data_IF_712475842631
#
_entry.id   IF_712475842631
#
_cell.length_a   1.000
_cell.length_b   1.000
_cell.length_c   1.000
_cell.angle_alpha   90.00
_cell.angle_beta   90.00
_cell.angle_gamma   90.00
#
_symmetry.space_group_name_H-M   'P 1'
#
loop_
_entity.id
_entity.type
_entity.pdbx_description
1 polymer ?
#
# COMPACT_ATOMS: atom_id res chain seq x y z
N UNK A 1 -19.00 2.79 -15.15
CA UNK A 1 -19.78 3.90 -14.13
C UNK A 1 -18.11 4.51 -13.66
N UNK A 2 -17.47 5.60 -14.64
CA UNK A 2 -16.53 6.60 -13.98
C UNK A 2 -16.98 6.54 -13.08
N UNK A 3 -15.51 6.25 -12.04
CA UNK A 3 -15.37 6.86 -10.83
C UNK A 3 -15.08 8.61 -11.28
N UNK A 4 -15.33 9.66 -10.60
CA UNK A 4 -15.20 11.03 -10.75
C UNK A 4 -13.57 11.59 -9.87
N UNK A 5 -12.76 11.64 -10.77
CA UNK A 5 -11.21 11.55 -10.12
C UNK A 5 -11.44 12.78 -9.41
N UNK A 6 -11.17 12.98 -8.07
CA UNK A 6 -11.48 13.53 -7.12
C UNK A 6 -10.50 14.99 -7.09
N UNK A 7 -10.82 15.96 -6.76
CA UNK A 7 -10.40 17.17 -6.75
C UNK A 7 -9.07 17.32 -6.04
N UNK A 8 -7.74 17.52 -7.17
CA UNK A 8 -6.20 17.96 -6.82
C UNK A 8 -6.45 18.71 -5.90
N UNK A 9 -5.67 18.83 -4.86
CA UNK A 9 -5.38 20.38 -4.26
C UNK A 9 -4.28 20.85 -4.59
N UNK A 10 -3.43 20.65 -5.76
CA UNK A 10 -2.45 21.28 -6.58
C UNK A 10 -2.74 21.56 -7.77
N UNK A 11 -3.24 23.32 -8.32
CA UNK A 11 -3.15 23.10 -9.34
C UNK A 11 -2.41 22.21 -10.60
N UNK A 12 -3.42 22.27 -11.55
CA UNK A 12 -2.22 21.31 -12.73
C UNK A 12 -1.39 21.98 -13.40
N UNK A 13 0.10 22.11 -13.29
CA UNK A 13 0.81 22.94 -13.89
C UNK A 13 0.41 23.19 -15.08
N UNK A 14 0.36 24.27 -15.76
CA UNK A 14 -0.29 24.72 -16.78
C UNK A 14 0.37 24.43 -17.94
N UNK A 15 2.52 24.80 -17.37
CA UNK A 15 3.07 24.71 -18.29
C UNK A 15 3.61 23.58 -18.84
N UNK A 16 3.03 22.53 -17.90
CA UNK A 16 3.12 21.27 -18.60
C UNK A 16 2.44 20.78 -20.09
N UNK A 17 2.63 20.44 -20.85
CA UNK A 17 2.20 20.45 -22.40
C UNK A 17 2.28 18.72 -22.60
N UNK A 18 1.27 18.15 -22.80
CA UNK A 18 1.46 17.23 -24.20
C UNK A 18 2.29 16.76 -25.10
N UNK A 19 2.86 15.52 -24.68
CA UNK A 19 4.31 15.51 -25.69
C UNK A 19 5.11 14.18 -24.92
N UNK A 20 6.08 13.72 -25.63
CA UNK A 20 6.95 12.69 -25.31
C UNK A 20 8.01 13.28 -24.17
N UNK A 21 8.01 12.85 -23.07
CA UNK A 21 8.84 12.53 -22.11
C UNK A 21 9.68 11.61 -21.41
N UNK A 22 10.77 12.17 -20.80
CA UNK A 22 11.56 11.23 -19.68
C UNK A 22 11.18 11.89 -18.73
N UNK A 23 11.62 10.65 -17.94
CA UNK A 23 11.35 11.26 -16.20
C UNK A 23 12.75 10.27 -15.49
N UNK A 24 13.03 10.94 -15.18
CA UNK A 24 14.44 10.63 -13.75
C UNK A 24 14.78 10.88 -12.43
N UNK A 25 15.23 10.15 -11.44
CA UNK A 25 15.94 10.39 -10.48
C UNK A 25 16.41 11.60 -10.42
N UNK A 26 16.43 13.28 -10.00
CA UNK A 26 17.68 13.95 -10.13
C UNK A 26 18.70 14.07 -9.34
N UNK A 27 18.81 12.77 -8.10
CA UNK A 27 19.74 12.29 -8.04
C UNK A 27 20.82 11.29 -8.14
N UNK A 28 19.98 10.09 -8.43
CA UNK A 28 20.51 8.91 -8.95
C UNK A 28 21.26 8.90 -10.89
N UNK A 29 19.95 9.42 -11.54
CA UNK A 29 19.94 10.25 -13.20
C UNK A 29 19.47 8.53 -13.45
N UNK A 30 18.47 7.44 -12.59
CA UNK A 30 18.05 6.24 -13.52
C UNK A 30 16.61 7.01 -13.80
N UNK A 31 16.33 6.37 -14.80
CA UNK A 31 14.99 6.59 -15.75
C UNK A 31 14.37 6.07 -15.03
N UNK A 32 12.69 5.93 -15.22
CA UNK A 32 11.46 5.26 -14.63
C UNK A 32 11.16 4.59 -16.49
N UNK A 33 11.44 3.46 -16.26
CA UNK A 33 11.42 2.64 -17.23
C UNK A 33 10.20 0.79 -16.92
N UNK A 34 9.42 0.78 -17.95
CA UNK A 34 9.08 -0.15 -17.73
C UNK A 34 10.10 -1.52 -18.14
N UNK A 35 10.36 -2.60 -17.46
CA UNK A 35 10.93 -3.08 -17.17
C UNK A 35 10.93 -4.54 -18.54
N UNK A 36 12.41 -4.86 -19.16
CA UNK A 36 12.52 -5.56 -20.26
C UNK A 36 12.25 -7.28 -20.11
N UNK A 37 12.15 -7.55 -18.97
CA UNK A 37 11.62 -9.01 -18.65
C UNK A 37 10.70 -9.27 -18.09
N UNK A 38 9.69 -8.00 -17.61
CA UNK A 38 8.44 -8.07 -16.70
C UNK A 38 8.12 -6.73 -17.45
N UNK A 39 7.24 -6.57 -18.33
CA UNK A 39 5.84 -5.87 -18.81
C UNK A 39 5.30 -4.67 -17.46
N UNK A 40 4.87 -5.35 -17.09
CA UNK A 40 4.20 -5.12 -15.71
C UNK A 40 4.68 -4.62 -14.60
N UNK A 41 6.07 -4.02 -14.54
CA UNK A 41 7.17 -4.10 -13.86
C UNK A 41 7.42 -2.90 -14.32
N UNK A 42 7.58 -1.33 -13.17
CA UNK A 42 8.19 -0.24 -13.51
C UNK A 42 9.47 -0.16 -12.39
N UNK A 43 10.41 0.25 -12.97
CA UNK A 43 11.47 0.17 -12.42
C UNK A 43 12.10 1.46 -13.01
N UNK A 44 13.69 1.74 -12.18
CA UNK A 44 14.20 2.59 -12.64
C UNK A 44 15.43 1.97 -12.86
N UNK A 45 16.82 2.37 -14.00
CA UNK A 45 17.28 1.67 -14.91
C UNK A 45 18.04 2.95 -15.26
N UNK A 46 19.57 2.55 -15.57
CA UNK A 46 20.40 3.90 -16.01
C UNK A 46 19.74 4.42 -17.77
N UNK A 47 19.81 5.40 -17.70
CA UNK A 47 19.64 6.01 -18.82
C UNK A 47 19.67 5.76 -20.29
N UNK A 48 18.91 4.92 -21.29
CA UNK A 48 18.99 4.98 -22.51
C UNK A 48 17.51 5.31 -23.21
N UNK A 49 18.00 6.04 -24.83
CA UNK A 49 17.31 6.86 -25.11
C UNK A 49 15.80 5.52 -25.81
N UNK A 50 16.09 4.07 -25.40
CA UNK A 50 14.73 2.72 -25.69
C UNK A 50 13.58 3.90 -25.29
N UNK A 51 12.75 3.36 -26.13
CA UNK A 51 11.38 3.43 -26.10
C UNK A 51 10.69 3.39 -24.66
N UNK A 52 11.08 2.67 -23.62
CA UNK A 52 10.62 1.52 -22.96
C UNK A 52 10.89 2.61 -21.43
N UNK A 53 11.72 3.94 -21.60
CA UNK A 53 12.39 4.88 -20.69
C UNK A 53 11.19 5.84 -21.10
N UNK A 54 10.37 6.00 -22.08
CA UNK A 54 9.95 6.99 -22.91
C UNK A 54 8.31 7.62 -22.54
N UNK A 55 7.82 8.34 -21.98
CA UNK A 55 6.74 8.53 -22.01
C UNK A 55 5.53 9.64 -22.83
N UNK A 56 4.50 9.00 -23.04
CA UNK A 56 3.59 9.90 -23.88
C UNK A 56 2.64 10.61 -22.42
N UNK A 57 3.13 11.65 -22.18
CA UNK A 57 2.44 12.71 -21.61
C UNK A 57 0.78 13.35 -21.83
N UNK A 58 -0.41 12.65 -21.68
CA UNK A 58 -1.26 12.95 -22.47
C UNK A 58 -2.78 13.96 -21.21
N UNK A 59 -3.18 14.77 -21.26
CA UNK A 59 -4.05 14.97 -20.72
C UNK A 59 -5.50 13.79 -20.81
N UNK A 60 -5.82 14.03 -19.22
CA UNK A 60 -6.78 13.20 -18.66
C UNK A 60 -7.32 13.89 -17.63
N UNK A 61 -8.71 14.42 -17.57
CA UNK A 61 -9.42 15.22 -16.53
C UNK A 61 -8.75 16.08 -15.95
N UNK A 62 -8.84 16.27 -15.21
CA UNK A 62 -8.15 17.30 -14.21
C UNK A 62 -6.53 17.54 -14.07
N UNK A 63 -6.20 16.03 -14.46
CA UNK A 63 -4.39 15.41 -14.45
C UNK A 63 -3.79 15.56 -15.87
N UNK A 64 -3.53 14.65 -15.81
CA UNK A 64 -2.65 13.63 -16.80
C UNK A 64 -2.33 12.30 -16.77
N UNK A 65 -1.82 11.28 -17.76
CA UNK A 65 -1.86 10.11 -17.45
C UNK A 65 -0.70 9.77 -18.68
N UNK A 66 0.45 8.84 -17.69
CA UNK A 66 1.54 8.58 -18.60
C UNK A 66 1.88 7.19 -19.14
N UNK A 67 1.76 7.24 -20.98
CA UNK A 67 1.29 6.16 -21.29
C UNK A 67 3.12 5.82 -21.44
N UNK A 68 3.25 4.35 -21.85
CA UNK A 68 4.76 4.38 -21.93
C UNK A 68 4.89 4.16 -23.94
N UNK A 69 5.71 4.61 -24.41
CA UNK A 69 6.03 4.77 -25.84
C UNK A 69 5.91 2.98 -26.30
N UNK A 70 6.78 2.65 -25.88
CA UNK A 70 6.90 0.89 -26.13
C UNK A 70 5.75 -0.53 -25.73
N UNK A 71 5.84 -0.23 -24.27
CA UNK A 71 4.28 -0.83 -23.87
C UNK A 71 3.24 -0.28 -24.15
N UNK A 72 2.09 -0.51 -24.24
CA UNK A 72 0.70 0.12 -24.33
C UNK A 72 0.42 0.12 -23.05
N UNK A 73 0.90 0.36 -21.91
CA UNK A 73 0.68 0.34 -20.69
C UNK A 73 0.88 1.81 -19.72
N UNK A 74 -0.14 1.79 -18.94
CA UNK A 74 -0.10 3.46 -18.29
C UNK A 74 0.95 2.99 -16.69
N UNK A 75 1.65 4.16 -16.66
CA UNK A 75 1.66 4.60 -14.79
C UNK A 75 0.62 4.89 -13.66
N UNK A 76 0.31 3.28 -13.00
CA UNK A 76 -0.38 3.00 -12.14
C UNK A 76 0.12 2.48 -10.97
N UNK A 77 -0.47 2.98 -10.00
CA UNK A 77 -0.32 2.18 -8.46
C UNK A 77 -1.42 1.60 -7.35
N UNK A 78 -0.62 0.46 -7.05
CA UNK A 78 -1.41 -0.68 -6.80
C UNK A 78 -2.54 -0.81 -5.66
N UNK A 79 -2.45 0.52 -4.93
CA UNK A 79 -3.54 0.95 -3.78
C UNK A 79 -3.11 2.09 -3.46
N UNK A 80 -3.29 2.58 -2.45
CA UNK A 80 -2.87 4.17 -1.89
C UNK A 80 -2.08 3.89 -0.76
N UNK A 81 -1.81 3.11 -0.20
CA UNK A 81 -0.94 2.81 0.72
C UNK A 81 0.49 3.35 0.51
N UNK A 82 1.05 3.20 1.89
CA UNK A 82 2.48 4.03 1.84
C UNK A 82 3.21 2.65 1.41
N UNK A 83 4.33 2.69 0.49
CA UNK A 83 5.30 1.71 -0.08
C UNK A 83 4.22 0.77 -0.84
N UNK A 84 3.08 1.59 -1.34
CA UNK A 84 2.86 0.52 -2.44
C UNK A 84 3.24 0.46 -3.99
N UNK A 85 3.64 -0.57 -4.52
CA UNK A 85 4.54 -0.83 -5.75
C UNK A 85 3.48 0.00 -6.80
N UNK A 86 5.00 1.09 -7.69
CA UNK A 86 4.26 1.76 -9.14
C UNK A 86 4.18 0.16 -9.49
N UNK A 87 3.67 0.28 -11.28
CA UNK A 87 3.44 -0.73 -11.86
C UNK A 87 2.61 -0.50 -13.43
N UNK A 88 2.80 -1.28 -14.08
CA UNK A 88 2.60 -0.68 -15.46
C UNK A 88 0.88 -1.30 -15.75
N UNK A 89 -0.35 -0.73 -15.84
CA UNK A 89 -1.21 -1.11 -15.76
C UNK A 89 -2.50 -0.17 -16.89
N UNK A 90 -3.49 -0.90 -17.05
CA UNK A 90 -4.52 -0.13 -18.12
C UNK A 90 -5.37 0.67 -17.09
N UNK A 91 -5.20 0.62 -15.72
CA UNK A 91 -5.99 1.33 -14.76
C UNK A 91 -5.07 2.41 -13.79
N UNK A 92 -6.25 4.00 -14.14
CA UNK A 92 -5.06 4.54 -13.52
C UNK A 92 -5.71 4.89 -12.21
N UNK A 93 -4.68 5.31 -10.75
CA UNK A 93 -5.38 5.78 -9.74
C UNK A 93 -5.07 7.26 -9.44
N UNK A 94 -5.60 7.82 -9.45
CA UNK A 94 -5.26 9.29 -9.05
C UNK A 94 -5.17 9.82 -7.50
N UNK A 95 -4.08 9.46 -6.22
CA UNK A 95 -5.07 9.76 -4.72
C UNK A 95 -3.99 10.57 -4.29
N UNK A 96 -4.52 11.32 -3.49
CA UNK A 96 -4.46 12.70 -2.75
C UNK A 96 -2.70 12.46 -2.18
N UNK A 97 -1.79 13.92 -2.19
CA UNK A 97 -0.61 13.92 -1.24
C UNK A 97 0.91 12.94 -2.08
N UNK A 98 0.29 11.88 -2.45
CA UNK A 98 1.65 11.38 -3.06
C UNK A 98 2.27 11.53 -3.36
N UNK A 99 3.74 11.28 -3.70
CA UNK A 99 4.47 11.17 -4.41
C UNK A 99 5.42 9.60 -5.19
N UNK A 100 6.18 9.77 -6.00
CA UNK A 100 7.03 8.86 -6.51
C UNK A 100 8.20 8.87 -5.61
N UNK A 101 8.43 7.70 -5.30
CA UNK A 101 9.72 7.25 -4.17
C UNK A 101 10.70 6.42 -4.83
N UNK A 102 11.86 6.88 -5.11
CA UNK A 102 12.89 6.16 -5.28
C UNK A 102 13.32 5.20 -4.42
N UNK A 103 13.05 3.62 -3.87
CA UNK A 103 13.34 2.81 -3.09
C UNK A 103 14.40 2.91 -2.26
N UNK A 104 14.60 3.11 -1.32
CA UNK A 104 16.15 3.48 -0.49
C UNK A 104 17.03 4.74 -1.19
N UNK A 105 16.32 5.19 -2.32
CA UNK A 105 17.12 6.36 -3.19
C UNK A 105 18.15 5.71 -4.12
N UNK A 106 18.47 3.84 -4.08
CA UNK A 106 19.50 3.51 -4.63
C UNK A 106 19.31 3.73 -5.85
N UNK A 107 20.49 3.89 -7.01
CA UNK A 107 20.43 3.89 -8.30
C UNK A 107 20.65 2.73 -8.93
N UNK A 108 20.60 1.55 -8.22
CA UNK A 108 20.72 0.32 -9.19
C UNK A 108 19.30 0.05 -10.02
N UNK A 109 20.27 -0.63 -11.69
CA UNK A 109 19.52 -1.43 -12.17
C UNK A 109 18.47 -1.89 -11.69
N UNK A 110 17.12 -1.56 -11.94
CA UNK A 110 15.92 -2.73 -11.74
C UNK A 110 15.20 -2.47 -9.92
N UNK A 111 16.04 -1.24 -9.69
CA UNK A 111 15.09 -0.57 -8.66
C UNK A 111 14.04 -0.16 -8.74
N UNK A 112 13.11 -0.43 -7.33
CA UNK A 112 11.50 0.00 -7.29
C UNK A 112 11.03 1.18 -7.08
N UNK A 113 10.31 1.47 -7.40
CA UNK A 113 9.54 3.23 -7.14
C UNK A 113 8.30 2.89 -6.38
N UNK A 114 8.09 3.37 -5.38
CA UNK A 114 6.83 3.58 -4.49
C UNK A 114 6.39 4.75 -4.45
N UNK A 115 5.28 4.32 -4.23
CA UNK A 115 4.43 5.88 -3.43
C UNK A 115 4.34 6.14 -2.17
N UNK A 116 5.02 7.32 -1.89
CA UNK A 116 5.24 8.16 -0.13
C UNK A 116 3.93 8.92 0.11
N UNK A 117 3.71 9.72 1.36
CA UNK A 117 3.19 10.40 1.60
C UNK A 117 4.46 11.70 1.18
N UNK A 118 3.55 12.97 1.00
CA UNK A 118 4.37 14.41 0.89
C UNK A 118 4.25 14.93 2.24
N UNK A 119 5.20 14.19 3.44
CA UNK A 119 5.15 14.80 4.52
C UNK A 119 5.80 16.51 4.57
N UNK A 120 6.75 16.59 3.71
CA UNK A 120 7.02 18.06 3.42
C UNK A 120 8.34 18.18 3.54
N UNK A 121 9.26 17.05 3.98
CA UNK A 121 10.65 16.45 3.88
C UNK A 121 11.00 16.63 2.54
N UNK A 122 11.94 17.33 2.06
CA UNK A 122 12.64 17.48 0.94
C UNK A 122 13.71 15.85 1.23
N UNK A 123 12.86 15.20 0.48
CA UNK A 123 13.94 13.75 0.24
C UNK A 123 14.76 13.60 -1.10
N UNK A 124 15.69 13.70 -1.37
CA UNK A 124 16.40 13.69 -2.95
C UNK A 124 15.87 12.59 -4.03
N UNK A 125 15.48 11.26 -3.05
CA UNK A 125 14.77 9.99 -3.30
C UNK A 125 13.21 10.07 -4.17
N UNK A 126 12.75 11.46 -4.13
CA UNK A 126 11.22 11.76 -3.90
C UNK A 126 11.44 13.56 -5.26
N UNK A 127 12.74 13.49 -6.22
CA UNK A 127 12.39 14.38 -6.52
C UNK A 127 12.89 13.81 -8.14
N UNK A 128 11.97 13.91 -8.80
CA UNK A 128 11.89 14.04 -10.55
C UNK A 128 12.32 14.99 -11.81
N UNK A 129 13.24 14.73 -12.39
CA UNK A 129 13.39 15.35 -13.40
C UNK A 129 12.09 14.98 -14.47
N UNK A 130 11.51 16.02 -15.10
CA UNK A 130 10.66 15.42 -16.14
C UNK A 130 11.39 16.56 -17.36
N UNK A 131 11.69 15.76 -18.33
CA UNK A 131 12.35 16.13 -19.60
C UNK A 131 11.67 15.69 -21.01
N UNK A 132 11.09 16.56 -21.57
CA UNK A 132 10.63 16.98 -22.70
C UNK A 132 11.32 16.40 -23.98
N UNK A 133 11.43 15.27 -24.33
CA UNK A 133 12.35 14.55 -25.62
C UNK A 133 11.43 14.95 -26.75
N UNK A 134 9.86 14.87 -26.78
CA UNK A 134 9.65 15.53 -28.06
C UNK A 134 8.21 15.99 -28.04
N UNK A 135 7.02 15.99 -29.47
CA UNK A 135 6.13 17.01 -29.30
C UNK A 135 4.92 15.80 -29.47
N UNK A 136 5.71 14.43 -30.12
CA UNK A 136 4.27 12.89 -29.99
C UNK A 136 3.90 13.11 -28.73
N UNK A 137 2.68 12.98 -28.83
CA UNK A 137 1.93 12.07 -27.47
C UNK A 137 1.03 11.05 -27.74
N UNK A 138 0.98 10.49 -28.59
CA UNK A 138 0.51 8.89 -28.74
C UNK A 138 -0.96 8.74 -28.66
N UNK A 139 -1.47 10.15 -29.25
CA UNK A 139 -2.49 9.43 -29.76
C UNK A 139 -3.17 8.58 -30.88
N UNK A 140 -3.90 7.72 -30.60
CA UNK A 140 -4.65 6.84 -31.33
C UNK A 140 -5.12 7.69 -32.06
N UNK A 141 -5.11 8.10 -33.48
CA UNK A 141 -5.81 8.67 -34.30
C UNK A 141 -6.97 7.69 -34.62
N UNK A 142 -8.26 7.35 -33.84
CA UNK A 142 -9.70 6.68 -34.02
C UNK A 142 -10.20 7.55 -35.14
N UNK A 143 -9.86 7.46 -36.06
CA UNK A 143 -10.09 8.15 -37.24
C UNK A 143 -10.03 7.17 -38.54
N UNK A 144 -11.48 6.50 -38.77
CA UNK A 144 -11.65 5.50 -40.49
C UNK A 144 -11.67 3.72 -39.91
N UNK A 145 -12.54 3.38 -39.49
CA UNK A 145 -13.47 2.06 -40.00
C UNK A 145 -14.44 2.05 -40.13
N UNK A 146 -15.61 2.94 -41.67
CA UNK A 146 -16.49 2.30 -42.17
C UNK A 146 -17.71 2.14 -42.12
N UNK A 147 -18.63 3.10 -41.92
CA UNK A 147 -20.45 3.10 -42.61
C UNK A 147 -20.40 1.90 -43.74
N UNK A 148 -21.30 1.09 -43.33
CA UNK A 148 -22.49 1.10 -44.92
C UNK A 148 -21.87 0.62 -46.16
N UNK A 149 -21.78 -0.53 -46.50
CA UNK A 149 -22.06 -0.61 -47.93
C UNK A 149 -23.35 -1.92 -47.55
N UNK A 150 -24.45 -1.34 -47.51
CA UNK A 150 -25.85 -2.31 -48.09
C UNK A 150 -26.42 -1.90 -49.29
N UNK A 151 -25.16 -3.01 -50.20
CA UNK A 151 -25.75 -2.46 -51.72
C UNK A 151 -26.08 -3.70 -52.17
N UNK A 152 -27.70 -3.82 -52.87
CA UNK A 152 -28.16 -4.84 -53.26
C UNK A 152 -28.24 -4.91 -54.44
N UNK A 153 -27.22 -6.46 -54.93
CA UNK A 153 -27.02 -6.25 -56.60
C UNK A 153 -27.55 -7.76 -57.19
N UNK A 154 -28.98 -8.28 -57.61
CA UNK A 154 -29.10 -9.11 -58.34
C UNK A 154 -28.89 -9.33 -59.36
N UNK A 155 -28.09 -9.78 -60.23
CA UNK A 155 -27.75 -10.29 -61.25
C UNK A 155 -27.63 -11.63 -61.53
N UNK A 156 -28.29 -12.40 -62.17
CA UNK A 156 -28.28 -14.14 -62.41
C UNK A 156 -26.89 -14.08 -63.90
N UNK A 157 -26.39 -15.16 -63.43
CA UNK A 157 -25.73 -15.93 -64.70
C UNK A 157 -25.20 -17.30 -64.80
N UNK A 158 -25.77 -18.21 -65.49
CA UNK A 158 -25.38 -19.76 -65.01
C UNK A 158 -24.11 -19.88 -66.20
N UNK A 159 -23.45 -21.40 -66.42
CA UNK A 159 -22.36 -21.56 -66.36
C UNK A 159 -21.41 -21.73 -67.34
N UNK A 160 -20.07 -22.13 -67.13
CA UNK A 160 -18.84 -22.60 -68.03
C UNK A 160 -17.57 -23.51 -67.03
N UNK A 161 -18.20 -24.67 -67.04
CA UNK A 161 -17.36 -25.55 -66.87
C UNK A 161 -15.92 -25.73 -67.70
N UNK A 162 -15.18 -25.31 -67.27
CA UNK A 162 -13.63 -26.17 -67.44
C UNK A 162 -12.57 -26.72 -66.27
N UNK A 163 -12.52 -27.68 -65.93
CA UNK A 163 -11.18 -28.49 -64.84
C UNK A 163 -10.17 -28.06 -65.07
N UNK A 164 -9.48 -27.51 -63.71
CA UNK A 164 -8.18 -27.68 -63.18
C UNK A 164 -8.05 -28.67 -62.41
N UNK A 165 -6.87 -29.12 -62.21
CA UNK A 165 -6.73 -30.23 -61.30
C UNK A 165 -6.36 -29.80 -59.66
N UNK A 166 -7.04 -28.54 -59.23
CA UNK A 166 -6.71 -28.40 -57.70
C UNK A 166 -7.00 -29.33 -56.57
N UNK A 167 -6.67 -29.98 -56.04
CA UNK A 167 -7.03 -31.62 -55.34
C UNK A 167 -6.24 -31.90 -54.11
N UNK A 168 -5.13 -31.08 -53.89
CA UNK A 168 -4.42 -31.76 -52.90
C UNK A 168 -3.91 -30.74 -51.73
N UNK A 169 -3.39 -29.65 -52.17
CA UNK A 169 -2.53 -28.43 -51.07
C UNK A 169 -4.05 -27.86 -50.19
N UNK A 170 -4.92 -27.68 -50.76
CA UNK A 170 -6.40 -27.05 -50.62
C UNK A 170 -6.99 -27.44 -49.39
N UNK A 171 -7.22 -28.91 -49.76
CA UNK A 171 -7.49 -29.95 -48.86
C UNK A 171 -6.47 -29.97 -47.22
N UNK A 172 -5.31 -29.73 -47.71
CA UNK A 172 -4.10 -30.18 -46.48
C UNK A 172 -4.72 -28.40 -45.37
N UNK A 173 -4.68 -27.66 -46.28
CA UNK A 173 -4.91 -25.89 -45.84
C UNK A 173 -5.72 -25.83 -44.73
N UNK A 174 -7.48 -26.24 -45.25
CA UNK A 174 -8.62 -26.33 -44.41
C UNK A 174 -8.25 -27.29 -43.49
N UNK A 175 -7.31 -28.64 -43.12
CA UNK A 175 -7.11 -29.94 -42.29
C UNK A 175 -6.81 -29.10 -41.10
N UNK A 176 -5.12 -28.05 -41.17
CA UNK A 176 -4.83 -26.87 -40.21
C UNK A 176 -5.55 -25.98 -39.97
N UNK A 177 -6.49 -25.10 -40.61
CA UNK A 177 -7.10 -24.64 -39.69
C UNK A 177 -8.38 -25.19 -39.07
N UNK A 178 -8.77 -26.04 -39.33
CA UNK A 178 -9.83 -27.05 -38.21
C UNK A 178 -8.97 -27.16 -37.06
N UNK A 179 -7.85 -27.44 -36.87
CA UNK A 179 -7.20 -27.83 -36.39
C UNK A 179 -6.84 -26.39 -34.81
N UNK A 180 -5.95 -25.47 -35.66
CA UNK A 180 -6.38 -23.99 -35.23
C UNK A 180 -7.19 -23.57 -34.41
N UNK A 181 -8.59 -24.08 -34.86
CA UNK A 181 -9.68 -23.29 -34.58
C UNK A 181 -10.34 -23.89 -33.26
N UNK A 182 -9.88 -25.77 -32.98
CA UNK A 182 -9.80 -26.61 -31.90
C UNK A 182 -9.23 -25.86 -30.67
N UNK A 183 -8.29 -26.20 -31.21
CA UNK A 183 -6.82 -25.54 -30.31
C UNK A 183 -7.34 -23.80 -29.92
N UNK A 184 -7.68 -22.85 -30.50
CA UNK A 184 -8.27 -21.48 -29.91
C UNK A 184 -9.16 -21.59 -29.05
N UNK A 185 -9.75 -21.99 -29.47
CA UNK A 185 -11.44 -22.77 -28.34
C UNK A 185 -11.20 -23.25 -27.48
N UNK A 186 -9.87 -24.60 -26.94
CA UNK A 186 -9.44 -24.46 -26.02
C UNK A 186 -8.85 -23.31 -25.37
N UNK A 187 -8.09 -22.80 -25.87
CA UNK A 187 -6.93 -21.93 -25.13
C UNK A 187 -7.64 -20.89 -24.53
N UNK A 188 -9.18 -20.92 -25.47
CA UNK A 188 -10.36 -19.56 -24.70
C UNK A 188 -11.25 -20.04 -23.67
N UNK A 189 -10.68 -21.40 -23.69
CA UNK A 189 -12.28 -21.69 -22.39
C UNK A 189 -10.62 -21.98 -20.94
N UNK A 190 -9.95 -22.00 -21.29
CA UNK A 190 -8.32 -22.35 -20.35
C UNK A 190 -7.93 -20.60 -19.84
N UNK A 191 -7.68 -20.05 -20.51
CA UNK A 191 -7.97 -18.53 -19.89
C UNK A 191 -9.21 -18.21 -19.69
N UNK A 192 -10.09 -18.97 -19.20
CA UNK A 192 -11.35 -18.39 -18.88
C UNK A 192 -11.29 -18.81 -17.40
N UNK A 193 -11.26 -20.18 -17.28
CA UNK A 193 -11.12 -20.89 -16.22
C UNK A 193 -9.82 -20.08 -15.09
N UNK A 194 -8.88 -19.78 -15.56
CA UNK A 194 -7.66 -18.94 -15.52
C UNK A 194 -8.76 -17.71 -14.26
N UNK A 195 -8.98 -16.94 -15.58
CA UNK A 195 -10.14 -15.63 -14.62
C UNK A 195 -10.88 -16.16 -13.65
N UNK A 196 -11.56 -17.06 -13.83
CA UNK A 196 -11.95 -17.36 -12.53
C UNK A 196 -11.43 -17.75 -11.48
N UNK A 197 -10.81 -18.39 -11.66
CA UNK A 197 -9.35 -18.68 -10.31
C UNK A 197 -8.90 -17.29 -9.71
N UNK A 198 -8.63 -16.63 -11.00
CA UNK A 198 -7.61 -15.09 -10.25
C UNK A 198 -9.51 -14.76 -9.11
N UNK A 199 -9.98 -14.35 -10.11
CA UNK A 199 -10.87 -13.96 -9.38
C UNK A 199 -11.32 -14.26 -7.82
N UNK A 200 -11.58 -15.37 -7.45
CA UNK A 200 -11.63 -16.45 -6.37
C UNK A 200 -10.32 -16.03 -5.70
N UNK A 201 -8.85 -16.41 -5.87
CA UNK A 201 -8.13 -15.46 -5.34
C UNK A 201 -8.06 -14.04 -4.93
N UNK A 202 -8.39 -12.89 -5.38
CA UNK A 202 -8.23 -11.86 -5.31
C UNK A 202 -9.56 -11.56 -3.81
N UNK A 203 -10.52 -12.54 -4.50
CA UNK A 203 -11.60 -12.21 -2.69
C UNK A 203 -10.91 -12.70 -1.90
N UNK A 204 -10.57 -14.26 -1.39
CA UNK A 204 -9.44 -14.67 -0.54
C UNK A 204 -8.39 -13.68 -0.05
N UNK A 205 -7.69 -12.85 -0.84
CA UNK A 205 -6.84 -11.95 -0.28
C UNK A 205 -7.35 -10.89 0.38
N UNK A 206 -8.54 -10.07 -0.39
CA UNK A 206 -9.55 -9.71 0.14
C UNK A 206 -9.80 -9.70 1.97
N UNK A 207 -10.47 -11.40 1.75
CA UNK A 207 -10.64 -11.65 3.28
C UNK A 207 -9.87 -11.58 4.53
N UNK A 208 -8.49 -12.27 3.95
CA UNK A 208 -7.20 -12.05 4.68
C UNK A 208 -6.87 -10.71 4.85
N UNK A 209 -6.98 -9.76 4.19
CA UNK A 209 -7.01 -8.41 4.55
C UNK A 209 -7.58 -8.09 5.64
N UNK A 210 -8.78 -8.35 5.38
CA UNK A 210 -9.59 -7.86 7.18
C UNK A 210 -9.60 -8.63 7.82
N UNK A 211 -9.41 -10.13 8.08
CA UNK A 211 -9.11 -10.47 9.11
C UNK A 211 -7.66 -10.55 9.93
N UNK A 212 -6.46 -9.96 9.16
CA UNK A 212 -5.24 -9.84 9.55
C UNK A 212 -5.74 -8.04 10.46
N UNK A 213 -5.84 -7.15 9.98
CA UNK A 213 -6.65 -5.92 10.28
C UNK A 213 -7.25 -6.40 11.55
N UNK A 214 -8.61 -6.77 11.49
CA UNK A 214 -9.68 -7.09 13.05
C UNK A 214 -8.33 -7.80 13.68
N UNK A 215 -7.67 -8.63 13.55
CA UNK A 215 -6.40 -9.22 14.51
C UNK A 215 -5.32 -7.94 15.08
N UNK A 216 -4.78 -7.42 14.18
CA UNK A 216 -4.28 -6.24 14.71
C UNK A 216 -4.65 -5.05 15.77
N UNK A 217 -6.14 -4.41 15.56
CA UNK A 217 -7.11 -4.24 16.50
C UNK A 217 -7.67 -4.46 17.79
N UNK A 218 -7.46 -6.02 17.22
CA UNK A 218 -7.68 -6.97 19.09
C UNK A 218 -6.58 -6.95 19.59
N UNK A 219 -5.05 -6.92 19.21
CA UNK A 219 -3.91 -7.30 19.62
C UNK A 219 -3.56 -6.34 20.14
N UNK A 220 -3.95 -4.49 19.81
CA UNK A 220 -3.88 -2.79 20.34
C UNK A 220 -4.71 -3.32 21.80
N UNK A 221 -5.92 -3.50 21.47
CA UNK A 221 -6.69 -3.75 22.92
C UNK A 221 -5.83 -4.69 24.06
N UNK A 222 -5.75 -5.29 23.98
CA UNK A 222 -5.17 -6.01 24.21
C UNK A 222 -3.92 -5.85 25.18
N UNK A 223 -2.85 -4.78 24.28
CA UNK A 223 -1.63 -4.38 25.11
C UNK A 223 -2.06 -3.63 25.79
N UNK A 224 -2.94 -2.83 25.52
CA UNK A 224 -3.67 -1.66 26.68
C UNK A 224 -4.35 -1.90 27.60
N UNK A 225 -5.20 -2.76 27.72
CA UNK A 225 -5.56 -3.79 28.77
C UNK A 225 -4.63 -4.05 29.85
N UNK A 226 -3.31 -5.36 29.00
CA UNK A 226 -2.38 -5.75 29.79
C UNK A 226 -1.35 -4.19 30.64
N UNK A 227 -1.41 -3.59 30.04
CA UNK A 227 -0.89 -1.82 30.75
C UNK A 227 -1.72 -1.64 31.79
N UNK A 228 -2.78 -1.26 31.97
CA UNK A 228 -3.93 -0.75 32.59
C UNK A 228 -4.18 -1.79 33.72
N UNK A 229 -3.77 -3.45 33.55
CA UNK A 229 -3.87 -4.26 34.74
C UNK A 229 -1.85 -4.05 35.42
N UNK A 230 -1.06 -3.83 34.80
CA UNK A 230 0.26 -3.77 35.55
C UNK A 230 0.34 -2.31 36.20
N UNK A 231 -0.51 -0.96 35.67
CA UNK A 231 -0.83 0.17 36.14
C UNK A 231 -1.26 -0.14 38.34
N UNK A 232 -2.65 -0.72 37.78
CA UNK A 232 -3.58 -1.44 38.67
C UNK A 232 -2.47 -2.31 39.96
N UNK A 233 -1.76 -3.15 39.56
CA UNK A 233 -0.54 -4.09 40.12
C UNK A 233 -0.05 -2.97 41.00
N UNK A 234 0.83 -2.22 40.00
CA UNK A 234 1.60 -1.33 40.73
C UNK A 234 1.30 -0.02 41.72
N UNK A 235 -0.18 0.18 41.26
CA UNK A 235 -0.92 1.18 42.74
C UNK A 235 -1.52 0.15 44.27
N UNK A 236 -1.83 -1.21 43.64
CA UNK A 236 -1.98 -2.05 44.90
C UNK A 236 -0.63 -1.95 45.98
N UNK A 237 0.62 -2.03 44.83
CA UNK A 237 1.73 -2.52 45.70
C UNK A 237 2.06 -0.99 46.45
N UNK A 238 1.87 -0.08 45.87
CA UNK A 238 2.17 1.19 46.70
C UNK A 238 0.88 1.19 47.70
N UNK A 239 -0.35 1.19 47.77
CA UNK A 239 -0.83 0.95 48.71
C UNK A 239 -1.26 0.49 50.28
N UNK A 240 -0.30 -1.07 49.33
CA UNK A 240 -0.35 -2.42 50.41
C UNK A 240 0.96 -1.47 51.40
N UNK A 241 2.26 -1.02 50.77
CA UNK A 241 3.26 -0.60 51.81
C UNK A 241 2.97 0.74 52.31
N UNK A 242 1.83 1.25 52.31
CA UNK A 242 1.48 2.67 53.17
C UNK A 242 0.58 1.87 54.22
N UNK A 243 -0.31 0.65 54.22
CA UNK A 243 -0.92 -0.09 55.27
C UNK A 243 0.14 -0.36 56.37
N UNK A 244 0.76 -1.30 55.23
CA UNK A 244 2.23 -1.72 56.50
C UNK A 244 3.01 -0.72 56.96
N UNK A 245 3.01 0.37 56.56
CA UNK A 245 3.80 1.75 57.01
C UNK A 245 2.84 1.76 58.77
N UNK A 246 1.47 2.17 58.16
CA UNK A 246 0.44 2.99 59.43
C UNK A 246 0.18 1.62 60.51
N UNK A 247 0.10 0.46 59.83
CA UNK A 247 0.45 -0.77 61.00
C UNK A 247 1.43 -0.69 62.04
N UNK A 248 2.93 -0.69 61.55
CA UNK A 248 4.14 -0.37 62.11
C UNK A 248 4.04 0.82 62.98
N UNK A 249 3.44 2.01 62.74
CA UNK A 249 3.66 3.84 63.41
C UNK A 249 1.65 2.78 64.23
N UNK A 250 1.53 2.60 64.29
CA UNK A 250 0.05 1.67 65.36
C UNK A 250 0.71 1.20 66.02
N UNK A 251 1.50 0.27 66.27
CA UNK A 251 1.99 -0.68 66.78
C UNK A 251 3.33 0.22 68.12
N UNK A 252 3.63 0.92 67.04
CA UNK A 252 4.50 1.80 67.89
C UNK A 252 4.00 2.53 68.55
N UNK A 253 3.29 3.29 68.61
CA UNK A 253 1.89 4.09 69.11
C UNK A 253 1.79 3.39 70.69
N UNK A 254 0.82 1.96 70.13
CA UNK A 254 0.29 1.22 71.64
C UNK A 254 1.62 0.96 72.44
N UNK A 255 3.05 0.48 71.92
CA UNK A 255 3.88 0.55 72.81
C UNK A 255 4.01 1.40 73.48
N UNK A 256 4.15 2.68 73.30
CA UNK A 256 4.51 4.17 74.11
C UNK A 256 3.05 4.00 75.07
N UNK A 257 2.29 3.91 74.22
CA UNK A 257 0.81 3.64 75.50
C UNK A 257 1.25 2.76 76.66
N UNK A 258 1.54 1.71 76.58
CA UNK A 258 1.27 0.57 77.53
C UNK A 258 2.52 1.09 78.74
N UNK A 259 3.44 1.58 77.57
CA UNK A 259 4.96 2.16 79.05
C UNK A 259 4.52 3.45 80.08
N UNK A 260 3.61 4.50 79.24
CA UNK A 260 2.96 5.34 80.05
C UNK A 260 1.90 4.57 81.02
N UNK A 261 1.44 4.09 80.90
CA UNK A 261 0.04 3.19 81.66
C UNK A 261 0.88 2.84 82.89
N UNK A 262 2.29 1.78 82.34
CA UNK A 262 3.06 1.37 83.46
C UNK A 262 3.84 2.37 84.66
N UNK A 263 4.20 3.49 84.13
CA UNK A 263 4.69 4.37 84.86
C UNK A 263 3.41 5.47 85.32
N UNK A 264 2.59 5.54 85.45
CA UNK A 264 1.08 5.76 86.06
C UNK A 264 1.02 5.03 87.08
N UNK A 265 0.84 3.51 86.72
CA UNK A 265 0.74 2.43 87.99
C UNK A 265 1.89 2.43 88.80
N UNK A 266 3.20 2.74 88.24
CA UNK A 266 4.28 2.81 89.50
C UNK A 266 4.21 3.72 89.87
N UNK A 267 3.81 5.41 89.39
CA UNK A 267 3.83 6.48 90.63
C UNK A 267 2.36 6.17 91.42
N UNK A 268 1.13 5.48 91.28
CA UNK A 268 0.27 5.53 92.10
C UNK A 268 0.74 4.62 93.37
N UNK A 269 1.47 3.76 93.02
CA UNK A 269 1.58 2.50 94.02
C UNK A 269 3.02 3.23 94.58
N UNK A 270 3.79 3.90 95.02
CA UNK A 270 4.36 4.28 95.25
C UNK A 270 3.76 4.61 97.04
N UNK A 271 4.47 3.92 98.07
CA UNK A 271 4.30 3.91 99.28
C UNK A 271 4.43 5.26 99.60
N UNK A 272 3.50 6.14 100.29
CA UNK A 272 3.69 7.36 100.84
C UNK A 272 4.61 7.07 101.84
N UNK A 273 5.93 6.96 101.97
CA UNK A 273 6.61 7.05 103.02
C UNK A 273 6.75 7.83 104.17
N UNK A 274 6.37 7.22 105.35
CA UNK A 274 5.82 7.71 106.69
C UNK A 274 7.28 8.19 107.23
N UNK A 275 7.65 9.47 107.21
CA UNK A 275 8.60 10.02 107.71
C UNK A 275 8.86 10.07 109.58
N UNK A 276 8.14 9.16 109.55
CA UNK A 276 8.04 8.90 111.11
C UNK A 276 9.23 8.32 111.96
N UNK A 277 10.03 8.98 112.79
CA UNK A 277 10.38 9.08 113.88
C UNK A 277 12.23 8.55 113.81
N UNK A 278 13.34 9.23 113.82
CA UNK A 278 14.37 9.89 114.57
C UNK A 278 14.45 10.10 116.05
N UNK A 279 15.14 9.81 116.53
CA UNK A 279 15.98 10.14 117.77
C UNK A 279 15.27 8.52 119.01
N UNK A 280 16.16 8.51 120.32
CA UNK A 280 17.26 8.91 120.48
C UNK A 280 18.02 7.95 121.11
N UNK A 281 19.44 8.26 121.49
CA UNK A 281 19.88 7.67 122.85
C UNK A 281 19.35 6.62 123.89
#
# INVERSE_FOLDING_TARGET
>A
MGQDISHSQYPPDETLQPGTYRISNAVTGTAVQVSDDDSTKIVTWQQHDRENQQWFLQRSGHGYRLRNRRHNAYLAVSNTDNHALVYASSVQLADMNRVLDLHWGSGHNGNEIHIWNLDGGNMPHRIWRVERIGDDFGEETTDSRQEQSVGNSTAKNEPTNKGLPETQEEIISNSELSQLRGELSKAKQELSDLHSLLYQRDETIRQLQQDLKAKEEALKHARKTDEESTQLRHQHSILESKFQQQQTETASLQAKMDRVEYLMTQMMNKPSGDPGAGSTN
#
